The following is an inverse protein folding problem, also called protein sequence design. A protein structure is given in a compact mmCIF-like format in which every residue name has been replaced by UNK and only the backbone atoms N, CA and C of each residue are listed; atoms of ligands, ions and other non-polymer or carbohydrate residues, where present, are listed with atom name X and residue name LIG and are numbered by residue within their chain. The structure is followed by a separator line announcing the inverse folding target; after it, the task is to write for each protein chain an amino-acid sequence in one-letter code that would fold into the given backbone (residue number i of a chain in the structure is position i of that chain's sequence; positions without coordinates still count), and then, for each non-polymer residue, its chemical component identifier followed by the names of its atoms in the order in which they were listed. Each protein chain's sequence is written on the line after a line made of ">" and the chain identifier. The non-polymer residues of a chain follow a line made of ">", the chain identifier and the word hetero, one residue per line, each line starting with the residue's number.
data_IF_686481314508
#
_entry.id   IF_686481314508
#
_cell.length_a   1.000
_cell.length_b   1.000
_cell.length_c   1.000
_cell.angle_alpha   90.00
_cell.angle_beta   90.00
_cell.angle_gamma   90.00
#
_symmetry.space_group_name_H-M   'P 1'
#
loop_
_entity.id
_entity.type
_entity.pdbx_description
1 polymer ?
#
# COMPACT_ATOMS: atom_id res chain seq x y z
N UNK A 1 -0.25 -12.61 -12.12
CA UNK A 1 -0.76 -11.95 -12.85
C UNK A 1 0.04 -11.38 -13.91
N UNK A 2 -0.18 -10.82 -14.98
CA UNK A 2 0.99 -10.15 -15.67
C UNK A 2 1.41 -9.07 -15.30
N UNK A 3 0.50 -8.26 -14.62
CA UNK A 3 1.07 -7.07 -13.97
C UNK A 3 2.53 -7.95 -12.94
N UNK A 4 1.93 -8.95 -12.12
CA UNK A 4 3.35 -9.39 -11.16
C UNK A 4 4.64 -10.03 -11.97
N UNK A 5 4.39 -10.62 -13.05
CA UNK A 5 5.48 -11.22 -14.10
C UNK A 5 6.22 -9.88 -14.44
N UNK A 6 5.20 -8.79 -15.10
CA UNK A 6 6.18 -7.40 -15.38
C UNK A 6 6.80 -6.65 -14.44
N UNK A 7 6.45 -6.69 -13.42
CA UNK A 7 7.48 -6.35 -12.03
C UNK A 7 9.05 -7.06 -11.87
N UNK A 8 8.61 -8.64 -12.04
CA UNK A 8 9.72 -9.29 -11.78
C UNK A 8 10.50 -8.80 -12.57
N UNK A 9 10.09 -9.07 -14.32
CA UNK A 9 11.14 -9.09 -15.05
C UNK A 9 11.44 -7.78 -14.87
N UNK A 10 11.42 -6.51 -14.49
CA UNK A 10 11.73 -5.10 -14.46
C UNK A 10 12.87 -5.21 -13.35
N UNK A 11 12.38 -6.18 -12.13
CA UNK A 11 13.77 -6.26 -11.03
C UNK A 11 14.78 -7.13 -12.06
N UNK A 12 14.91 -8.31 -12.59
CA UNK A 12 16.11 -8.63 -13.60
C UNK A 12 16.89 -7.58 -14.92
N UNK A 13 15.91 -6.72 -14.62
CA UNK A 13 16.50 -5.71 -16.05
C UNK A 13 17.58 -5.01 -15.62
N UNK A 14 17.17 -4.49 -14.48
CA UNK A 14 17.39 -3.42 -13.44
C UNK A 14 19.22 -3.67 -13.00
N UNK A 15 18.54 -5.06 -12.58
CA UNK A 15 20.23 -5.97 -12.29
C UNK A 15 21.23 -5.88 -12.91
N UNK A 16 20.37 -6.51 -14.55
CA UNK A 16 21.15 -7.00 -15.98
C UNK A 16 22.02 -5.08 -16.27
N UNK A 17 21.40 -4.15 -16.55
CA UNK A 17 21.74 -3.15 -16.67
C UNK A 17 22.81 -2.79 -15.68
N UNK A 18 22.68 -2.16 -14.63
CA UNK A 18 23.31 -2.24 -13.63
C UNK A 18 24.71 -3.19 -13.52
N UNK A 19 24.63 -4.30 -13.76
CA UNK A 19 25.74 -5.31 -13.98
C UNK A 19 26.72 -4.88 -15.07
N UNK A 20 25.81 -4.75 -16.48
CA UNK A 20 26.74 -4.62 -17.63
C UNK A 20 27.39 -3.03 -17.55
N UNK A 21 26.61 -1.68 -17.20
CA UNK A 21 27.10 -0.49 -17.23
C UNK A 21 27.75 0.22 -15.43
N UNK A 22 28.31 -0.92 -14.93
CA UNK A 22 28.96 -0.58 -13.94
C UNK A 22 28.18 0.58 -12.51
N UNK A 23 26.94 0.42 -12.84
CA UNK A 23 26.15 1.21 -12.46
C UNK A 23 25.45 0.61 -10.87
N UNK A 24 25.28 1.11 -9.97
CA UNK A 24 25.24 0.46 -9.03
C UNK A 24 23.04 0.96 -8.89
N UNK A 25 22.47 -0.18 -8.67
CA UNK A 25 21.13 -0.70 -8.46
C UNK A 25 20.61 -1.18 -7.51
N UNK A 26 19.35 -0.71 -7.24
CA UNK A 26 18.20 -1.45 -5.42
C UNK A 26 17.12 -0.80 -6.41
N UNK A 27 16.30 -2.44 -6.10
CA UNK A 27 14.78 -2.32 -6.42
C UNK A 27 14.08 -2.64 -5.09
N UNK A 28 13.23 -1.47 -5.11
CA UNK A 28 12.58 -1.49 -4.02
C UNK A 28 10.82 -1.58 -4.20
N UNK A 29 10.55 -3.00 -3.21
CA UNK A 29 8.94 -3.77 -3.51
C UNK A 29 7.89 -2.88 -2.54
N UNK A 30 7.46 -2.44 -3.12
CA UNK A 30 6.01 -1.33 -2.11
C UNK A 30 5.50 -2.00 -2.23
N UNK A 31 4.91 -2.12 -0.67
CA UNK A 31 3.65 -3.09 -0.88
C UNK A 31 2.47 -2.23 -0.88
N UNK A 32 1.08 -2.09 -0.23
CA UNK A 32 0.11 -1.53 -0.18
C UNK A 32 -0.12 0.14 -0.48
N UNK A 33 0.65 1.13 -0.97
CA UNK A 33 0.89 2.25 -0.60
C UNK A 33 -0.04 2.99 -0.85
N UNK A 34 -0.78 3.93 -0.18
CA UNK A 34 -2.19 5.21 -0.21
C UNK A 34 -1.68 6.40 0.35
N UNK A 35 -2.61 7.30 -0.12
CA UNK A 35 -2.19 8.71 0.56
C UNK A 35 -3.24 9.61 -0.28
N UNK A 36 -2.87 11.07 -0.10
CA UNK A 36 -3.62 11.99 -0.53
C UNK A 36 -2.90 12.04 -1.84
N UNK A 37 -4.02 12.08 -3.27
CA UNK A 37 -3.07 12.16 -4.38
C UNK A 37 -3.08 10.73 -5.30
N UNK A 38 -3.70 9.91 -4.47
CA UNK A 38 -4.00 8.26 -5.05
C UNK A 38 -5.43 8.67 -6.26
N UNK A 39 -4.69 7.92 -7.28
CA UNK A 39 -6.21 7.74 -8.64
C UNK A 39 -6.97 7.01 -7.81
N UNK A 40 -8.23 7.41 -8.92
CA UNK A 40 -9.22 6.50 -8.35
C UNK A 40 -9.98 6.24 -9.92
N UNK A 41 -9.08 5.06 -10.70
CA UNK A 41 -9.67 4.38 -11.81
C UNK A 41 -11.38 4.29 -11.72
N UNK A 42 -12.01 3.79 -12.47
CA UNK A 42 -13.26 3.83 -12.89
C UNK A 42 -13.54 2.11 -12.97
N UNK A 43 -12.49 1.42 -12.93
CA UNK A 43 -11.91 0.12 -12.21
C UNK A 43 -11.20 -0.84 -11.67
N UNK A 44 -11.24 -1.24 -10.96
CA UNK A 44 -10.21 -1.85 -9.54
C UNK A 44 -9.73 -0.09 -8.58
N UNK A 45 -10.94 0.32 -8.88
CA UNK A 45 -10.53 1.64 -7.34
C UNK A 45 -10.14 0.99 -6.17
N UNK A 46 -8.53 1.59 -5.53
CA UNK A 46 -8.02 1.47 -4.64
C UNK A 46 -8.67 0.89 -3.32
N UNK A 47 -8.91 0.74 -2.35
CA UNK A 47 -9.60 0.02 -0.85
C UNK A 47 -9.48 1.34 -0.16
N UNK A 48 -8.65 1.78 -0.23
CA UNK A 48 -8.49 2.92 1.13
C UNK A 48 -9.40 3.67 0.47
N UNK A 49 -8.99 4.97 -0.92
CA UNK A 49 -9.84 5.96 -1.11
C UNK A 49 -11.42 5.22 -1.46
N UNK A 50 -11.93 4.42 -1.56
CA UNK A 50 -12.99 3.82 -2.19
C UNK A 50 -13.30 3.68 -0.71
N UNK A 51 -12.92 2.84 0.30
CA UNK A 51 -13.85 2.91 1.80
C UNK A 51 -14.02 4.54 2.58
N UNK A 52 -13.00 4.95 2.20
CA UNK A 52 -13.50 6.48 3.17
C UNK A 52 -14.51 7.41 2.11
N UNK A 53 -14.10 7.55 0.70
CA UNK A 53 -15.26 7.77 -0.02
C UNK A 53 -16.92 7.23 0.38
N UNK A 54 -17.45 5.59 0.63
CA UNK A 54 -18.30 5.39 0.99
C UNK A 54 -19.11 5.49 2.41
N UNK A 55 -17.88 5.93 3.28
CA UNK A 55 -18.32 5.81 4.57
C UNK A 55 -18.41 6.90 4.75
N UNK A 56 -17.95 8.42 4.03
CA UNK A 56 -18.08 9.77 4.03
C UNK A 56 -19.64 10.20 3.07
N UNK A 57 -19.71 9.45 2.26
CA UNK A 57 -20.97 9.82 1.61
C UNK A 57 -22.54 8.62 1.96
N UNK A 58 -22.15 8.10 3.08
CA UNK A 58 -23.25 7.22 3.63
C UNK A 58 -23.48 5.89 2.43
N UNK A 59 -22.30 5.73 1.93
CA UNK A 59 -23.10 4.29 0.46
C UNK A 59 -22.59 3.50 0.96
N UNK A 60 -22.38 2.20 0.56
CA UNK A 60 -22.24 0.94 0.09
C UNK A 60 -21.06 0.89 0.37
N UNK A 61 -20.60 -0.19 1.18
CA UNK A 61 -18.87 -0.66 1.48
C UNK A 61 -19.09 -1.88 1.26
N UNK A 62 -18.46 -2.29 -0.42
CA UNK A 62 -18.68 -3.85 -0.46
C UNK A 62 -17.27 -4.42 0.26
N UNK A 63 -17.14 -5.92 0.75
CA UNK A 63 -16.39 -6.64 1.09
C UNK A 63 -16.47 -7.79 0.30
N UNK A 64 -15.35 -7.93 -0.21
CA UNK A 64 -15.39 -8.90 -1.42
C UNK A 64 -14.76 -10.56 -0.17
N UNK A 65 -15.19 -11.20 -0.32
CA UNK A 65 -14.94 -12.55 0.57
C UNK A 65 -15.70 -12.28 2.01
N UNK A 66 -14.98 -13.02 2.78
CA UNK A 66 -15.33 -12.92 4.42
C UNK A 66 -15.03 -11.74 4.98
N UNK A 67 -13.95 -11.25 3.87
CA UNK A 67 -13.30 -9.76 4.97
C UNK A 67 -12.04 -10.18 5.61
N UNK A 68 -11.92 -11.51 5.24
CA UNK A 68 -10.25 -12.39 6.59
C UNK A 68 -9.24 -11.82 5.70
N UNK A 69 -9.16 -11.55 4.61
CA UNK A 69 -7.91 -10.98 3.67
C UNK A 69 -6.88 -10.12 4.52
N UNK A 70 -5.36 -10.35 4.82
CA UNK A 70 -5.27 -8.89 5.44
C UNK A 70 -3.89 -8.68 4.17
N UNK A 71 -3.89 -7.27 4.05
CA UNK A 71 -2.89 -6.53 3.31
C UNK A 71 -1.85 -5.75 5.02
N UNK A 72 -0.86 -5.54 4.02
CA UNK A 72 0.19 -4.16 4.41
C UNK A 72 -0.02 -3.14 3.66
N UNK A 73 -0.51 -2.06 4.21
CA UNK A 73 -0.89 -0.78 3.96
C UNK A 73 0.08 -0.18 4.84
N UNK A 74 1.38 1.37 3.99
CA UNK A 74 1.95 1.88 4.04
C UNK A 74 1.80 3.47 3.68
N UNK A 75 1.79 4.51 4.40
CA UNK A 75 1.80 5.73 3.90
C UNK A 75 2.22 6.17 3.00
N UNK A 76 1.89 7.39 2.01
CA UNK A 76 2.94 7.60 0.85
C UNK A 76 4.07 8.29 1.65
N UNK A 77 4.30 9.19 2.19
CA UNK A 77 5.51 9.70 2.79
C UNK A 77 6.72 8.55 3.12
N UNK A 78 5.69 7.47 3.95
CA UNK A 78 7.23 6.44 4.67
C UNK A 78 7.89 6.01 3.07
N UNK A 79 6.69 5.69 2.15
CA UNK A 79 8.01 5.19 0.24
C UNK A 79 8.23 6.49 0.56
N UNK A 80 8.25 7.14 0.51
CA UNK A 80 9.20 8.65 0.02
C UNK A 80 10.42 8.51 1.12
N UNK A 81 10.33 8.66 2.30
CA UNK A 81 11.26 8.24 2.60
C UNK A 81 12.49 7.18 2.74
N UNK A 82 11.54 5.78 2.34
CA UNK A 82 12.65 4.77 1.75
C UNK A 82 13.42 5.33 0.46
N UNK A 83 12.18 5.80 -0.57
CA UNK A 83 12.90 6.13 -1.38
C UNK A 83 14.26 7.21 -1.42
N UNK A 84 14.23 8.07 -0.32
CA UNK A 84 15.54 9.00 -0.20
C UNK A 84 16.53 8.37 1.05
N UNK A 85 16.40 7.87 1.70
CA UNK A 85 17.15 6.88 1.88
C UNK A 85 17.85 6.08 0.92
N UNK A 86 16.91 4.99 -0.27
CA UNK A 86 17.74 4.23 -0.97
C UNK A 86 18.47 5.04 -1.96
N UNK A 87 18.19 6.17 -2.09
CA UNK A 87 19.19 7.07 -3.11
C UNK A 87 20.43 7.39 -2.56
N UNK A 88 21.00 7.66 -1.26
CA UNK A 88 22.23 7.84 -0.64
C UNK A 88 22.49 6.45 -0.15
N UNK A 89 21.88 5.61 0.86
CA UNK A 89 22.52 4.77 1.40
C UNK A 89 23.75 3.25 0.69
N UNK A 90 24.99 3.31 1.78
CA UNK A 90 26.10 3.09 1.03
C UNK A 90 25.20 1.09 1.19
N UNK A 91 26.47 0.33 0.06
CA UNK A 91 26.19 -1.49 0.02
C UNK A 91 25.37 -2.03 0.01
N UNK A 92 23.75 -1.35 -1.19
CA UNK A 92 22.88 -1.87 -1.56
C UNK A 92 22.53 -2.50 -3.05
N UNK A 93 23.75 -2.06 -3.70
CA UNK A 93 23.80 -2.62 -4.97
C UNK A 93 23.18 -4.41 -5.15
N UNK A 94 22.33 -3.69 -6.24
CA UNK A 94 21.36 -5.37 -6.64
C UNK A 94 20.52 -5.81 -5.45
N UNK A 95 20.71 -5.12 -4.49
CA UNK A 95 19.22 -5.54 -3.43
C UNK A 95 17.95 -5.20 -3.95
N UNK A 96 16.75 -6.20 -3.58
CA UNK A 96 16.19 -5.99 -3.84
C UNK A 96 15.12 -5.72 -1.87
N UNK A 97 14.68 -4.29 -2.03
CA UNK A 97 14.47 -4.37 -0.33
C UNK A 97 12.51 -4.26 -0.44
N UNK A 98 12.11 -4.75 0.67
CA UNK A 98 10.54 -4.75 0.78
C UNK A 98 10.06 -2.96 1.70
N UNK A 99 9.29 -2.46 0.97
CA UNK A 99 9.13 -1.23 1.56
C UNK A 99 7.10 -1.20 2.03
N UNK A 100 6.95 -1.56 3.28
CA UNK A 100 5.90 -1.52 4.17
C UNK A 100 5.18 -1.04 5.17
N UNK A 101 4.35 -1.21 5.82
CA UNK A 101 4.11 -0.92 7.67
C UNK A 101 4.91 -1.93 8.38
N UNK A 102 5.13 -3.12 8.04
CA UNK A 102 5.15 -4.41 8.34
C UNK A 102 3.97 -4.87 9.55
N UNK A 103 3.12 -3.84 9.48
CA UNK A 103 1.76 -4.44 9.95
C UNK A 103 0.54 -4.56 8.99
N UNK A 104 -0.13 -5.57 9.58
CA UNK A 104 -1.60 -5.86 8.44
C UNK A 104 -2.58 -5.82 9.08
N UNK A 105 -3.72 -5.41 8.31
CA UNK A 105 -5.00 -5.47 8.99
C UNK A 105 -6.20 -6.00 8.10
N UNK A 106 -6.75 -6.49 8.44
CA UNK A 106 -8.09 -7.20 7.63
C UNK A 106 -8.76 -6.41 6.47
N UNK A 107 -9.98 -6.80 6.37
CA UNK A 107 -10.93 -5.45 5.52
C UNK A 107 -12.11 -5.19 6.23
N UNK A 108 -12.37 -6.28 6.87
CA UNK A 108 -13.52 -6.00 8.02
C UNK A 108 -12.96 -4.55 8.81
N UNK A 109 -11.82 -5.06 9.63
CA UNK A 109 -11.50 -3.88 10.61
C UNK A 109 -10.77 -2.50 9.90
N UNK A 110 -10.16 -2.84 8.77
CA UNK A 110 -10.26 -1.69 7.56
C UNK A 110 -11.42 -0.27 7.58
N UNK A 111 -12.54 -1.71 7.33
CA UNK A 111 -14.05 -1.02 6.81
C UNK A 111 -14.39 0.13 8.23
N UNK A 112 -14.45 -0.67 9.36
CA UNK A 112 -14.75 0.33 10.51
C UNK A 112 -13.49 1.06 10.71
N UNK A 113 -12.39 1.20 10.60
CA UNK A 113 -11.39 2.71 11.00
C UNK A 113 -11.58 3.60 9.76
N UNK A 114 -12.16 3.09 8.54
CA UNK A 114 -12.65 4.18 7.69
C UNK A 114 -14.00 4.37 7.96
N UNK A 115 -14.94 4.14 8.84
CA UNK A 115 -15.79 5.36 9.21
C UNK A 115 -16.00 5.53 10.57
N UNK A 116 -15.02 5.05 11.52
CA UNK A 116 -14.28 6.00 12.35
C UNK A 116 -13.55 7.02 12.40
N UNK A 117 -13.03 7.16 10.89
CA UNK A 117 -12.40 8.29 10.44
C UNK A 117 -13.07 9.34 9.94
N UNK A 118 -14.43 8.99 9.02
CA UNK A 118 -15.28 9.85 8.67
C UNK A 118 -16.40 10.32 9.17
N UNK A 119 -17.09 9.49 10.22
CA UNK A 119 -17.93 9.56 10.72
C UNK A 119 -19.26 9.50 10.68
N UNK A 120 -19.27 8.70 9.50
CA UNK A 120 -20.27 8.05 8.41
C UNK A 120 -21.04 6.72 8.96
N UNK A 121 -22.37 6.48 8.25
CA UNK A 121 -23.07 5.33 8.25
C UNK A 121 -23.25 4.64 7.64
N UNK A 122 -22.13 3.84 6.95
CA UNK A 122 -22.75 3.33 5.60
C UNK A 122 -23.08 2.21 5.56
N UNK A 123 -23.31 1.24 4.29
CA UNK A 123 -24.25 0.32 4.74
C UNK A 123 -22.85 -0.59 4.35
N UNK A 124 -22.66 -1.99 5.11
CA UNK A 124 -21.78 -2.91 4.72
C UNK A 124 -22.29 -4.03 4.25
N UNK A 125 -22.01 -4.52 2.62
CA UNK A 125 -22.23 -5.64 2.36
C UNK A 125 -21.22 -6.62 1.69
N UNK A 126 -21.51 -7.91 1.97
CA UNK A 126 -20.62 -9.15 1.87
C UNK A 126 -20.39 -9.40 0.50
N UNK A 127 -19.94 -9.57 -0.89
CA UNK A 127 -19.87 -10.20 -1.87
C UNK A 127 -19.37 -11.65 -2.02
N UNK A 128 -20.16 -12.66 -1.64
CA UNK A 128 -19.29 -14.46 -1.52
C UNK A 128 -18.62 -14.54 -2.64
N UNK A 129 -18.33 -13.69 -3.48
CA UNK A 129 -17.51 -13.78 -4.94
C UNK A 129 -15.77 -14.03 -4.17
N UNK A 130 -15.03 -15.61 -4.55
CA UNK A 130 -14.02 -15.15 -3.66
C UNK A 130 -12.73 -14.87 -5.10
N UNK A 131 -12.15 -14.25 -5.09
CA UNK A 131 -11.91 -13.89 -6.51
C UNK A 131 -9.75 -14.11 -6.30
N UNK A 132 -9.97 -15.34 -5.44
CA UNK A 132 -8.95 -16.45 -5.68
C UNK A 132 -7.54 -15.39 -5.03
N UNK A 133 -7.70 -13.94 -4.38
CA UNK A 133 -6.13 -13.63 -4.58
C UNK A 133 -5.50 -14.12 -2.74
N UNK A 134 -4.58 -13.11 -2.44
CA UNK A 134 -3.74 -13.88 -1.55
C UNK A 134 -4.56 -13.36 -0.23
N UNK A 135 -4.61 -14.75 0.78
CA UNK A 135 -5.03 -13.87 2.32
C UNK A 135 -4.03 -13.49 2.88
N UNK A 136 -3.12 -13.62 2.99
CA UNK A 136 -2.15 -12.36 3.37
C UNK A 136 -1.05 -12.10 2.98
N UNK A 137 -0.73 -10.63 3.42
CA UNK A 137 0.54 -9.75 2.80
C UNK A 137 0.81 -8.98 3.65
N UNK A 138 2.15 -9.39 4.22
CA UNK A 138 2.67 -8.59 5.48
C UNK A 138 4.07 -8.05 4.99
N UNK A 139 4.58 -6.93 4.66
CA UNK A 139 6.28 -6.79 4.52
C UNK A 139 7.14 -7.45 5.74
N UNK A 140 8.50 -8.07 5.48
CA UNK A 140 9.34 -8.17 6.34
C UNK A 140 10.32 -6.88 6.17
N UNK A 141 10.40 -6.13 6.73
CA UNK A 141 11.27 -4.92 7.12
C UNK A 141 12.44 -5.33 7.45
N UNK A 142 13.02 -6.57 7.98
CA UNK A 142 14.75 -6.54 8.45
C UNK A 142 15.56 -5.82 7.41
N UNK A 143 15.46 -6.51 6.36
CA UNK A 143 16.43 -5.61 5.31
C UNK A 143 16.29 -4.07 5.23
N UNK A 144 15.12 -3.68 5.14
CA UNK A 144 14.65 -2.20 4.99
C UNK A 144 15.37 -1.28 6.17
N UNK A 145 15.18 -1.80 7.48
CA UNK A 145 15.74 -1.65 8.64
C UNK A 145 17.09 -1.53 8.90
N UNK A 146 18.14 -2.55 8.53
CA UNK A 146 19.01 -2.91 8.66
C UNK A 146 19.90 -1.68 7.24
N UNK A 147 19.60 -1.49 5.96
CA UNK A 147 19.92 -0.68 4.76
C UNK A 147 19.58 0.39 4.66
N UNK A 148 18.59 0.62 5.01
CA UNK A 148 18.16 2.12 4.80
C UNK A 148 17.75 2.47 5.98
N UNK A 149 17.87 2.23 7.48
CA UNK A 149 17.20 3.18 8.88
C UNK A 149 15.64 3.22 8.58
N UNK A 150 15.13 2.14 7.56
CA UNK A 150 13.81 2.50 7.24
C UNK A 150 13.15 2.04 8.49
N UNK A 151 12.07 3.13 9.08
CA UNK A 151 10.98 2.94 9.96
C UNK A 151 9.37 3.53 9.73
N UNK A 152 8.74 2.91 9.19
CA UNK A 152 7.12 3.48 9.44
C UNK A 152 6.95 4.64 9.83
N UNK A 153 6.60 5.73 10.25
CA UNK A 153 6.32 6.81 10.93
C UNK A 153 4.69 6.97 10.87
N UNK A 154 3.76 6.86 9.90
CA UNK A 154 2.44 6.99 10.07
C UNK A 154 1.80 5.58 9.99
N UNK A 155 1.24 5.89 11.63
CA UNK A 155 -0.10 4.75 11.80
C UNK A 155 -1.26 4.43 10.15
N UNK A 156 -1.63 3.36 10.52
CA UNK A 156 -3.02 3.03 9.97
C UNK A 156 -3.98 4.08 10.13
N UNK A 157 -4.15 4.27 11.20
CA UNK A 157 -5.12 5.42 11.51
C UNK A 157 -4.91 7.04 11.63
N UNK A 158 -3.78 7.47 11.31
CA UNK A 158 -3.33 8.36 11.00
C UNK A 158 -3.03 8.87 9.86
N UNK A 159 -2.45 8.25 9.17
CA UNK A 159 -2.59 7.81 7.76
C UNK A 159 -3.93 8.20 7.05
N UNK A 160 -5.16 7.46 7.31
CA UNK A 160 -6.26 7.31 6.94
C UNK A 160 -6.82 8.72 7.38
N UNK A 161 -6.55 9.18 8.58
CA UNK A 161 -7.67 10.96 8.80
C UNK A 161 -6.28 11.84 7.97
N UNK A 162 -4.90 11.39 7.92
CA UNK A 162 -4.60 12.29 6.90
C UNK A 162 -4.92 12.37 5.48
N UNK A 163 -5.32 11.52 4.75
CA UNK A 163 -5.71 10.99 4.09
C UNK A 163 -7.33 11.73 3.50
N UNK A 164 -8.00 11.25 4.57
CA UNK A 164 -9.62 11.96 4.33
C UNK A 164 -9.37 13.87 4.56
N UNK A 165 -8.49 14.26 5.34
CA UNK A 165 -8.49 15.56 5.34
C UNK A 165 -8.05 16.05 4.09
N UNK A 166 -6.36 15.72 3.34
CA UNK A 166 -6.03 16.51 2.77
C UNK A 166 -6.34 16.10 1.60
N UNK A 167 -7.41 15.11 0.99
CA UNK A 167 -7.69 14.80 -0.63
C UNK A 167 -9.07 14.86 -0.65
N UNK A 168 -8.98 16.34 -1.25
CA UNK A 168 -10.12 16.86 -1.30
C UNK A 168 -11.33 16.34 -2.21
N UNK A 169 -11.03 15.10 -2.93
CA UNK A 169 -11.43 14.21 -3.91
C UNK A 169 -12.00 13.25 -3.42
N UNK A 170 -11.94 13.00 -1.78
CA UNK A 170 -12.89 11.73 -1.50
C UNK A 170 -14.29 12.59 -1.43
N UNK A 171 -14.06 13.93 -0.84
CA UNK A 171 -14.99 14.36 -0.38
C UNK A 171 -16.24 15.06 -1.56
N UNK A 172 -15.23 15.07 -2.84
CA UNK A 172 -16.35 15.64 -3.97
C UNK A 172 -16.38 14.45 -4.52
#
# INVERSE_FOLDING_TARGET
>A
SPYAVSKLAAEFYVKSIGSLWGIETVNLRVFNAYGPGQRRPPVHTPVIPGFLRQAFENGTIVIHGDGNQTRDYVYRDDVVAAMKSASTAPEINKLTINVGSGTEINLRDLSKLAIDVTGGTPEIVYNPRNEGGLSRLCADLTLARDKLGYEPKVSLEEGLKLTFDQDIRIKS
#
